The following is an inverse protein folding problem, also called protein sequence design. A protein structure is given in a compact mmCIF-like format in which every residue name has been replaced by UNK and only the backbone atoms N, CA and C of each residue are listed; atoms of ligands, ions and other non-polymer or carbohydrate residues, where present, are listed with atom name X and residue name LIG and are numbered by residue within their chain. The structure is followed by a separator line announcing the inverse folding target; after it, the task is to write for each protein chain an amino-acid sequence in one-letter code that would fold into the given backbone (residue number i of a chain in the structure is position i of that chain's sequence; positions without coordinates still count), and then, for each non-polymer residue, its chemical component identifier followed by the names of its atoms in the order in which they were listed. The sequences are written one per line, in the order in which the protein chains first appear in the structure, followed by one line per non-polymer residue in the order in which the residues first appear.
data_IF_677805051888
#
_entry.id   IF_677805051888
#
_cell.length_a   1.000
_cell.length_b   1.000
_cell.length_c   1.000
_cell.angle_alpha   90.00
_cell.angle_beta   90.00
_cell.angle_gamma   90.00
#
_symmetry.space_group_name_H-M   'P 1'
#
loop_
_entity.id
_entity.type
_entity.pdbx_description
1 polymer ?
#
# COMPACT_ATOMS: atom_id res chain seq x y z
N UNK A 1 22.98 -5.87 -0.94
CA UNK A 1 21.79 -6.47 -0.87
C UNK A 1 20.70 -5.55 -2.16
N UNK A 2 20.54 -6.88 -2.87
CA UNK A 2 19.81 -7.14 -3.65
C UNK A 2 18.28 -6.46 -3.96
N UNK A 3 18.08 -5.34 -4.53
CA UNK A 3 16.67 -4.70 -4.74
C UNK A 3 16.03 -5.18 -5.47
N UNK A 4 15.71 -6.68 -5.69
CA UNK A 4 14.69 -7.71 -6.49
C UNK A 4 12.98 -7.69 -5.86
N UNK A 5 12.73 -6.48 -6.77
CA UNK A 5 11.33 -6.47 -6.69
C UNK A 5 10.97 -7.46 -7.70
N UNK A 6 10.76 -8.62 -7.52
CA UNK A 6 9.76 -9.53 -7.90
C UNK A 6 9.31 -10.77 -6.87
N UNK A 7 8.16 -10.85 -6.99
CA UNK A 7 7.41 -12.24 -7.16
C UNK A 7 5.95 -12.12 -6.88
N UNK A 8 4.89 -12.87 -7.15
CA UNK A 8 3.79 -12.63 -6.45
C UNK A 8 2.69 -11.77 -6.44
N UNK A 9 2.22 -11.32 -7.95
CA UNK A 9 1.11 -10.49 -7.81
C UNK A 9 1.33 -9.24 -8.04
N UNK A 10 1.27 -9.05 -9.61
CA UNK A 10 1.55 -7.63 -10.49
C UNK A 10 0.52 -6.29 -9.65
N UNK A 11 0.98 -5.25 -8.77
CA UNK A 11 0.53 -4.33 -8.20
C UNK A 11 0.92 -3.30 -7.95
N UNK A 12 2.74 -3.42 -7.53
CA UNK A 12 3.86 -2.41 -7.85
C UNK A 12 4.86 -2.34 -8.92
N UNK A 13 4.84 -1.26 -9.75
CA UNK A 13 6.23 -1.37 -10.31
C UNK A 13 7.47 -1.28 -9.89
N UNK A 14 8.29 -2.32 -10.79
CA UNK A 14 9.54 -2.60 -9.78
C UNK A 14 10.47 -2.70 -11.50
N UNK A 15 11.28 -1.56 -11.65
CA UNK A 15 11.81 -1.37 -12.58
C UNK A 15 13.41 -1.53 -11.92
N UNK A 16 14.31 -2.58 -12.19
CA UNK A 16 15.21 -2.62 -11.63
C UNK A 16 16.40 -2.54 -12.47
N UNK A 17 17.93 -1.65 -12.20
CA UNK A 17 18.88 -1.71 -13.24
C UNK A 17 18.94 -2.67 -14.50
N UNK A 18 18.85 -4.03 -14.51
CA UNK A 18 18.99 -4.89 -15.57
C UNK A 18 17.47 -5.30 -16.31
N UNK A 19 16.77 -4.33 -15.99
CA UNK A 19 15.57 -4.36 -16.54
C UNK A 19 15.99 -2.78 -17.83
N UNK A 20 16.54 -2.11 -16.74
CA UNK A 20 16.81 -0.73 -17.68
C UNK A 20 17.93 -1.45 -18.76
N UNK A 21 18.96 -1.71 -18.26
CA UNK A 21 19.79 -2.41 -19.50
C UNK A 21 19.61 -3.29 -20.57
N UNK A 22 18.40 -4.43 -20.10
CA UNK A 22 17.45 -4.81 -21.08
C UNK A 22 17.02 -3.76 -22.23
N UNK A 23 16.40 -2.86 -21.80
CA UNK A 23 15.92 -1.86 -22.91
C UNK A 23 16.16 -0.86 -23.27
N UNK A 24 18.03 -0.44 -22.85
CA UNK A 24 18.92 0.42 -23.17
C UNK A 24 19.92 -0.41 -24.29
N UNK A 25 20.14 -1.98 -23.99
CA UNK A 25 20.37 -2.77 -25.66
C UNK A 25 19.70 -3.02 -26.72
N UNK A 26 18.24 -3.07 -26.35
CA UNK A 26 17.18 -3.22 -26.79
C UNK A 26 17.23 -1.57 -27.99
N UNK A 27 17.16 -0.25 -27.76
CA UNK A 27 17.39 0.76 -28.27
C UNK A 27 18.51 0.98 -29.07
N UNK A 28 19.90 0.22 -28.51
CA UNK A 28 20.96 0.55 -29.19
C UNK A 28 20.94 -0.71 -30.09
N UNK A 29 20.05 -1.51 -30.54
CA UNK A 29 19.75 -1.98 -31.78
C UNK A 29 20.13 -3.62 -31.47
N UNK A 30 20.52 -3.92 -30.39
CA UNK A 30 21.13 -5.19 -29.93
C UNK A 30 19.81 -6.58 -30.38
N UNK A 31 19.77 -7.71 -30.79
CA UNK A 31 19.01 -8.83 -30.86
C UNK A 31 17.93 -9.21 -29.36
N UNK A 32 16.96 -9.31 -29.53
CA UNK A 32 16.36 -9.46 -28.56
C UNK A 32 16.80 -11.14 -27.95
N UNK A 33 17.01 -12.24 -28.69
CA UNK A 33 17.68 -13.01 -27.72
C UNK A 33 18.97 -13.04 -26.75
N UNK A 34 19.71 -12.34 -27.85
CA UNK A 34 21.00 -11.85 -27.13
C UNK A 34 20.29 -11.38 -25.44
N UNK A 35 20.10 -10.44 -25.87
CA UNK A 35 19.84 -9.45 -23.94
C UNK A 35 18.82 -10.28 -23.39
N UNK A 36 17.80 -10.87 -24.08
CA UNK A 36 17.13 -11.81 -23.04
C UNK A 36 18.16 -13.06 -22.32
N UNK A 37 19.16 -13.26 -22.86
CA UNK A 37 19.56 -14.63 -22.14
C UNK A 37 21.17 -13.83 -21.14
N UNK A 38 21.28 -12.14 -21.58
CA UNK A 38 22.04 -11.52 -20.42
C UNK A 38 21.37 -10.93 -19.44
N UNK A 39 20.44 -10.38 -19.61
CA UNK A 39 19.59 -9.52 -18.39
C UNK A 39 18.46 -10.00 -17.82
N UNK A 40 17.70 -11.25 -18.33
CA UNK A 40 16.58 -11.91 -17.79
C UNK A 40 16.96 -12.92 -17.19
N UNK A 41 18.08 -13.50 -16.57
CA UNK A 41 18.07 -14.93 -15.96
C UNK A 41 17.27 -15.67 -15.89
N UNK A 42 16.33 -16.09 -17.14
CA UNK A 42 15.81 -17.46 -17.21
C UNK A 42 16.79 -18.42 -17.56
N UNK A 43 16.83 -19.72 -17.30
CA UNK A 43 17.79 -20.55 -17.58
C UNK A 43 18.20 -20.64 -18.53
N UNK A 44 18.80 -21.70 -19.67
CA UNK A 44 19.88 -21.47 -20.93
C UNK A 44 18.57 -22.58 -21.64
N UNK A 45 17.47 -22.11 -21.72
CA UNK A 45 15.94 -22.83 -22.09
C UNK A 45 15.93 -21.72 -23.33
N UNK A 46 16.01 -21.86 -24.60
CA UNK A 46 15.94 -21.35 -25.59
C UNK A 46 14.79 -20.15 -25.23
N UNK A 47 14.93 -19.34 -25.23
CA UNK A 47 13.99 -18.13 -24.48
C UNK A 47 13.04 -17.61 -25.78
N UNK A 48 11.80 -18.09 -25.79
CA UNK A 48 10.67 -17.97 -27.05
C UNK A 48 10.28 -16.30 -27.21
N UNK A 49 10.88 -15.75 -28.27
CA UNK A 49 10.71 -13.97 -28.88
C UNK A 49 9.25 -13.81 -28.22
N UNK A 50 8.07 -14.65 -28.36
CA UNK A 50 7.16 -14.12 -27.98
C UNK A 50 6.97 -14.12 -26.45
N UNK A 51 7.92 -14.08 -25.88
CA UNK A 51 8.28 -13.89 -23.67
C UNK A 51 8.80 -12.80 -24.21
N UNK A 52 9.59 -12.92 -24.99
CA UNK A 52 11.15 -11.40 -25.06
C UNK A 52 10.10 -10.21 -25.19
N UNK A 53 9.33 -10.32 -26.01
CA UNK A 53 7.86 -9.17 -26.84
C UNK A 53 7.27 -9.07 -26.01
N UNK A 54 6.63 -10.14 -25.04
CA UNK A 54 5.89 -9.50 -23.79
C UNK A 54 7.00 -8.96 -22.44
N UNK A 55 8.27 -9.36 -22.36
CA UNK A 55 8.63 -8.74 -21.22
C UNK A 55 9.05 -7.07 -21.62
N UNK A 56 9.58 -6.93 -22.65
CA UNK A 56 9.84 -5.79 -23.26
C UNK A 56 8.44 -4.97 -22.93
N UNK A 57 7.28 -5.18 -23.94
CA UNK A 57 6.03 -4.55 -23.61
C UNK A 57 5.63 -4.08 -22.23
N UNK A 58 6.07 -4.83 -21.19
CA UNK A 58 5.78 -4.68 -19.57
C UNK A 58 6.68 -3.56 -19.36
N UNK A 59 8.04 -3.87 -19.91
CA UNK A 59 9.02 -2.81 -19.25
C UNK A 59 8.51 -1.32 -19.85
N UNK A 60 8.14 -1.55 -20.89
CA UNK A 60 8.04 0.57 -21.53
C UNK A 60 6.72 0.68 -21.09
N UNK A 61 5.72 -0.16 -20.44
CA UNK A 61 4.60 0.25 -19.54
C UNK A 61 4.92 0.82 -18.78
N UNK A 62 5.55 -0.21 -17.89
CA UNK A 62 6.57 0.59 -16.37
C UNK A 62 7.18 1.26 -15.98
N UNK A 63 8.14 2.12 -17.46
CA UNK A 63 8.79 3.33 -17.90
C UNK A 63 7.95 4.59 -17.91
N UNK A 64 6.00 4.17 -18.77
CA UNK A 64 5.72 5.26 -18.77
C UNK A 64 5.06 5.70 -17.61
N UNK A 65 4.42 4.39 -16.47
CA UNK A 65 3.93 4.81 -15.14
C UNK A 65 5.49 5.55 -14.09
N UNK A 66 6.94 5.63 -14.18
CA UNK A 66 7.40 6.18 -13.60
C UNK A 66 7.81 7.75 -14.39
N UNK A 67 7.28 7.69 -16.05
CA UNK A 67 7.05 9.36 -16.32
C UNK A 67 6.04 10.35 -15.68
N UNK A 68 4.94 9.42 -15.48
CA UNK A 68 3.74 9.88 -14.60
C UNK A 68 4.36 10.54 -13.22
N UNK A 69 5.50 10.13 -12.77
CA UNK A 69 6.24 10.97 -11.45
C UNK A 69 6.83 12.24 -11.37
N UNK A 70 7.35 12.14 -12.78
CA UNK A 70 8.11 13.41 -13.15
C UNK A 70 7.86 14.79 -13.59
N UNK A 71 5.81 14.50 -13.98
CA UNK A 71 5.38 15.71 -14.62
C UNK A 71 5.43 16.17 -15.88
N UNK A 72 5.52 17.19 -15.91
CA UNK A 72 5.13 18.14 -17.66
C UNK A 72 6.71 17.83 -18.12
N UNK A 73 7.32 17.84 -17.89
CA UNK A 73 8.89 17.67 -18.41
C UNK A 73 9.09 15.73 -18.95
N UNK A 74 8.13 15.47 -18.61
CA UNK A 74 8.03 13.53 -19.45
C UNK A 74 7.60 13.29 -20.44
N UNK A 75 7.15 14.34 -21.66
CA UNK A 75 6.70 13.82 -22.68
C UNK A 75 7.45 12.92 -23.57
N UNK A 76 8.72 13.07 -23.29
CA UNK A 76 10.04 12.21 -24.10
C UNK A 76 9.74 10.90 -23.59
N UNK A 77 9.17 10.59 -22.81
CA UNK A 77 8.85 8.78 -21.97
C UNK A 77 8.72 8.24 -23.13
N UNK A 78 7.58 9.10 -23.95
CA UNK A 78 7.09 8.27 -25.48
C UNK A 78 8.09 8.24 -26.42
N UNK A 79 9.01 8.85 -26.07
CA UNK A 79 10.34 8.09 -27.41
C UNK A 79 10.86 7.12 -27.23
N UNK A 80 10.57 5.96 -25.68
CA UNK A 80 11.17 5.00 -25.57
C UNK A 80 10.20 3.99 -26.35
N UNK A 81 9.11 4.53 -26.86
CA UNK A 81 8.23 3.33 -27.23
C UNK A 81 8.50 3.28 -28.75
N UNK A 82 9.14 4.48 -29.44
CA UNK A 82 9.68 4.15 -30.90
C UNK A 82 10.28 3.16 -31.08
N UNK A 83 10.03 1.88 -31.74
CA UNK A 83 10.85 0.99 -32.33
C UNK A 83 12.44 1.19 -33.10
N UNK A 84 13.30 0.64 -33.03
CA UNK A 84 14.62 0.73 -32.87
C UNK A 84 14.66 0.36 -34.65
N UNK A 85 14.19 -0.27 -34.79
CA UNK A 85 14.17 -1.21 -36.51
C UNK A 85 13.64 -0.25 -37.25
N UNK A 86 13.00 0.59 -37.18
CA UNK A 86 11.99 1.79 -37.67
C UNK A 86 12.94 3.07 -37.93
N UNK A 87 14.18 2.94 -37.10
CA UNK A 87 14.80 4.42 -37.16
C UNK A 87 16.53 3.67 -37.34
N UNK A 88 16.49 2.66 -37.82
CA UNK A 88 17.74 2.01 -38.46
C UNK A 88 17.61 2.38 -39.66
N UNK A 89 18.08 3.63 -40.18
CA UNK A 89 18.41 3.77 -41.92
C UNK A 89 19.20 2.31 -42.48
N UNK A 90 18.24 2.05 -43.61
CA UNK A 90 18.66 1.26 -44.48
C UNK A 90 19.83 2.08 -45.65
N UNK A 91 20.36 2.64 -44.96
CA UNK A 91 21.19 3.96 -45.53
C UNK A 91 22.36 2.39 -46.15
N UNK A 92 22.14 2.29 -48.08
CA UNK A 92 22.89 1.56 -48.59
C UNK A 92 24.35 1.32 -47.92
N UNK A 93 24.57 0.23 -47.54
CA UNK A 93 25.93 -0.24 -46.67
C UNK A 93 27.14 0.80 -48.17
N UNK A 94 27.98 1.74 -47.35
CA UNK A 94 29.09 2.38 -48.71
C UNK A 94 29.61 1.28 -48.91
N UNK A 95 29.70 1.40 -50.48
CA UNK A 95 30.21 -0.01 -51.27
C UNK A 95 31.50 -0.45 -50.27
N UNK A 96 31.97 -1.62 -50.76
CA UNK A 96 32.86 -2.51 -49.74
C UNK A 96 34.36 -2.07 -49.98
N UNK A 97 35.60 -1.61 -49.33
CA UNK A 97 36.31 -1.40 -49.63
C UNK A 97 37.41 -2.15 -50.59
N UNK A 98 37.09 -3.40 -50.99
CA UNK A 98 36.89 -4.51 -52.45
C UNK A 98 36.58 -3.69 -52.87
N UNK A 99 35.28 -3.44 -53.11
CA UNK A 99 34.47 -3.18 -54.41
C UNK A 99 34.69 -1.62 -55.01
N UNK A 100 34.85 -0.94 -54.08
CA UNK A 100 35.47 0.61 -53.76
C UNK A 100 36.82 0.51 -54.99
N UNK A 101 37.66 -0.49 -54.80
CA UNK A 101 39.16 -1.43 -55.31
C UNK A 101 38.90 -1.57 -56.66
N UNK A 102 37.48 -2.23 -56.68
CA UNK A 102 37.25 -2.97 -58.21
C UNK A 102 36.88 -1.82 -58.98
N UNK A 103 36.06 -0.95 -58.87
CA UNK A 103 35.91 0.42 -59.51
C UNK A 103 36.51 1.40 -59.88
N UNK A 104 37.46 1.90 -58.75
CA UNK A 104 38.52 3.36 -58.98
C UNK A 104 39.65 2.47 -58.97
N UNK A 105 40.38 1.74 -58.54
CA UNK A 105 41.22 1.47 -59.00
C UNK A 105 41.55 -0.54 -59.60
N UNK A 106 41.24 -0.59 -60.54
CA UNK A 106 41.18 -1.82 -60.96
C UNK A 106 42.82 -2.65 -61.60
N UNK A 107 43.50 -1.51 -61.16
CA UNK A 107 45.40 -2.01 -61.50
C UNK A 107 46.13 -1.95 -60.34
N UNK A 108 45.50 -1.46 -59.28
CA UNK A 108 46.56 -1.55 -58.17
C UNK A 108 47.23 -0.62 -57.48
N UNK A 109 46.94 0.64 -58.40
CA UNK A 109 48.06 1.68 -58.39
C UNK A 109 47.89 2.26 -57.11
N UNK A 110 47.49 2.65 -55.80
CA UNK A 110 46.88 3.11 -54.90
C UNK A 110 47.61 1.55 -54.08
N UNK A 111 48.63 2.00 -52.99
CA UNK A 111 48.50 1.30 -51.87
C UNK A 111 47.51 0.97 -50.74
N UNK A 112 47.50 0.35 -50.06
CA UNK A 112 46.20 0.00 -49.21
C UNK A 112 45.58 1.35 -48.37
N UNK A 113 46.94 2.02 -47.82
CA UNK A 113 46.68 3.21 -47.06
C UNK A 113 46.06 4.63 -47.77
N UNK A 114 46.64 4.54 -48.52
CA UNK A 114 46.14 6.05 -49.88
C UNK A 114 44.46 5.86 -50.35
N UNK A 115 44.30 3.99 -50.69
CA UNK A 115 42.99 3.92 -51.28
C UNK A 115 42.04 4.14 -49.86
N UNK A 116 42.14 3.91 -48.56
CA UNK A 116 41.55 4.11 -47.26
C UNK A 116 41.09 5.60 -47.65
N UNK A 117 42.34 6.19 -47.42
CA UNK A 117 42.22 7.90 -47.64
C UNK A 117 41.23 8.32 -48.39
N UNK A 118 41.63 7.77 -49.70
CA UNK A 118 40.73 7.79 -50.87
C UNK A 118 39.00 7.92 -50.66
N UNK A 119 38.86 6.38 -50.17
CA UNK A 119 37.18 6.01 -49.52
C UNK A 119 36.95 6.71 -48.94
N UNK A 120 37.74 7.21 -47.82
CA UNK A 120 37.24 7.95 -46.44
C UNK A 120 36.72 9.27 -47.52
N UNK A 121 37.46 9.88 -47.93
CA UNK A 121 37.57 11.28 -48.71
C UNK A 121 35.78 11.18 -49.68
N UNK A 122 35.87 10.18 -50.29
CA UNK A 122 34.80 10.16 -51.21
C UNK A 122 33.28 10.03 -50.05
N UNK A 123 33.98 9.39 -49.05
CA UNK A 123 32.72 8.60 -48.04
C UNK A 123 32.21 9.86 -47.14
N UNK A 124 33.21 11.04 -47.39
CA UNK A 124 33.20 12.85 -46.52
C UNK A 124 31.94 13.74 -47.27
N UNK A 125 32.34 13.54 -49.02
CA UNK A 125 31.60 14.15 -49.79
C UNK A 125 30.41 13.69 -50.28
N UNK A 126 29.53 12.37 -49.84
CA UNK A 126 28.23 12.15 -49.73
C UNK A 126 27.67 12.85 -49.42
N UNK A 127 26.45 13.58 -49.53
CA UNK A 127 25.58 14.45 -49.23
C UNK A 127 24.93 13.56 -48.14
N UNK A 128 25.04 14.03 -46.62
CA UNK A 128 24.55 13.74 -45.41
C UNK A 128 23.09 13.22 -45.72
N UNK A 129 22.70 11.86 -45.29
CA UNK A 129 21.58 11.36 -45.33
C UNK A 129 20.71 11.99 -43.99
N UNK A 130 20.26 13.02 -44.47
CA UNK A 130 19.29 13.54 -43.42
C UNK A 130 18.09 13.03 -42.57
N UNK A 131 18.02 12.05 -43.01
CA UNK A 131 17.51 10.80 -42.35
C UNK A 131 18.03 9.94 -41.08
N UNK A 132 19.35 9.55 -41.77
CA UNK A 132 20.17 8.94 -40.70
C UNK A 132 20.19 9.79 -39.89
N UNK A 133 20.81 11.31 -39.93
CA UNK A 133 21.28 12.62 -39.09
C UNK A 133 19.95 12.78 -38.26
N UNK A 134 18.85 12.72 -38.68
CA UNK A 134 17.64 12.96 -37.72
C UNK A 134 17.11 11.56 -36.56
N UNK A 135 17.44 10.38 -37.19
CA UNK A 135 17.38 9.16 -36.30
C UNK A 135 18.27 8.88 -35.61
N UNK A 136 19.60 9.45 -35.97
CA UNK A 136 20.63 8.96 -34.91
C UNK A 136 20.21 10.48 -33.79
N UNK A 137 19.71 11.51 -33.63
CA UNK A 137 19.34 12.66 -32.88
C UNK A 137 18.26 12.08 -32.27
N UNK A 138 17.45 11.20 -32.94
CA UNK A 138 16.19 10.65 -32.23
C UNK A 138 17.03 9.77 -31.17
N UNK A 139 17.94 8.21 -31.43
CA UNK A 139 18.07 7.58 -30.66
C UNK A 139 19.09 8.22 -29.32
N UNK A 140 19.89 9.34 -29.33
CA UNK A 140 20.70 9.62 -28.88
C UNK A 140 19.73 9.92 -27.47
N UNK A 141 18.44 11.38 -28.35
CA UNK A 141 17.64 11.34 -26.99
C UNK A 141 16.87 10.15 -26.31
N UNK A 142 16.39 9.04 -26.93
CA UNK A 142 16.53 8.05 -26.41
C UNK A 142 17.23 7.76 -24.90
N UNK A 143 18.39 7.54 -25.60
CA UNK A 143 19.29 7.38 -24.67
C UNK A 143 19.51 8.26 -23.18
N UNK A 144 19.74 9.49 -23.79
CA UNK A 144 19.52 10.65 -22.70
C UNK A 144 18.23 10.66 -21.71
N UNK A 145 17.12 10.34 -21.92
CA UNK A 145 16.09 10.05 -21.79
C UNK A 145 15.94 9.12 -20.92
N UNK A 146 16.35 7.98 -21.05
CA UNK A 146 16.81 6.43 -20.18
C UNK A 146 18.07 6.96 -19.38
N UNK A 147 18.81 7.31 -18.94
CA UNK A 147 19.84 8.21 -18.19
C UNK A 147 18.75 8.73 -17.52
N UNK A 148 17.95 9.66 -17.51
CA UNK A 148 17.02 10.53 -16.43
C UNK A 148 16.48 9.58 -15.51
N UNK A 149 15.82 8.76 -16.43
CA UNK A 149 14.85 7.29 -15.56
C UNK A 149 15.57 6.91 -14.68
N UNK A 150 16.85 6.41 -14.75
CA UNK A 150 17.61 5.79 -13.62
C UNK A 150 17.69 6.38 -12.58
N UNK A 151 17.37 7.89 -12.59
CA UNK A 151 17.38 8.88 -10.87
C UNK A 151 15.72 8.80 -10.56
N UNK A 152 14.98 8.22 -11.26
CA UNK A 152 13.53 8.45 -10.92
C UNK A 152 13.39 7.02 -9.95
N UNK A 153 13.99 5.62 -10.53
CA UNK A 153 14.25 4.44 -10.07
C UNK A 153 14.47 4.32 -8.44
N UNK A 154 15.14 5.52 -7.80
CA UNK A 154 15.57 5.66 -6.72
C UNK A 154 14.88 6.54 -5.89
N UNK A 155 13.90 7.52 -5.65
CA UNK A 155 13.07 7.87 -5.77
C UNK A 155 12.28 7.14 -4.68
N UNK A 156 12.07 7.30 -3.15
CA UNK A 156 11.26 6.71 -2.05
C UNK A 156 10.00 7.12 -2.13
N UNK A 157 8.72 6.33 -1.97
CA UNK A 157 7.22 6.93 -2.37
C UNK A 157 7.13 8.01 -1.09
N UNK A 158 6.86 8.67 -1.15
CA UNK A 158 6.33 9.87 -0.60
C UNK A 158 4.30 10.16 -0.84
N UNK A 159 3.78 10.18 0.27
CA UNK A 159 2.47 10.31 0.97
C UNK A 159 1.56 10.87 0.16
N UNK A 160 2.30 11.83 -0.83
CA UNK A 160 2.01 13.27 -1.45
C UNK A 160 1.43 12.41 -3.07
N UNK A 161 2.13 11.42 -3.38
CA UNK A 161 2.51 10.76 -4.73
C UNK A 161 1.39 10.38 -5.24
N UNK A 162 0.84 10.43 -6.75
CA UNK A 162 -0.04 10.00 -7.18
C UNK A 162 -0.19 8.59 -7.00
N UNK A 163 -0.98 7.58 -6.89
CA UNK A 163 -1.17 6.14 -7.22
C UNK A 163 -0.71 5.47 -8.54
N UNK A 164 -0.91 6.46 -9.59
CA UNK A 164 -0.53 6.24 -11.12
C UNK A 164 1.14 6.17 -11.12
N UNK A 165 1.52 6.98 -10.15
CA UNK A 165 3.10 6.54 -10.54
C UNK A 165 4.12 5.43 -9.89
N UNK A 166 3.36 4.57 -9.30
CA UNK A 166 3.03 3.63 -8.28
C UNK A 166 3.30 2.44 -8.58
N UNK A 167 1.89 2.33 -9.24
CA UNK A 167 0.85 0.78 -9.08
C UNK A 167 0.92 0.74 -10.83
N UNK A 168 0.35 -0.30 -11.34
CA UNK A 168 -0.26 -0.92 -12.13
C UNK A 168 -1.01 0.33 -13.22
N UNK A 169 -1.69 0.41 -14.31
CA UNK A 169 -1.72 1.58 -15.10
C UNK A 169 -3.64 1.47 -14.58
N UNK A 170 -3.94 -0.09 -15.09
CA UNK A 170 -5.39 -0.26 -14.99
C UNK A 170 -6.26 0.03 -13.63
N UNK A 171 -5.07 -0.41 -12.29
CA UNK A 171 -5.41 -0.36 -10.64
C UNK A 171 -5.31 0.52 -10.09
N UNK A 172 -4.65 1.86 -10.86
CA UNK A 172 -4.01 3.11 -10.72
C UNK A 172 -5.61 3.17 -11.05
N UNK A 173 -6.26 3.60 -12.20
CA UNK A 173 -7.34 4.36 -12.68
C UNK A 173 -8.38 3.39 -12.00
N UNK A 174 -8.81 2.76 -11.77
CA UNK A 174 -10.17 1.90 -10.63
C UNK A 174 -9.65 2.82 -9.26
N UNK A 175 -8.63 3.03 -9.03
CA UNK A 175 -8.15 3.77 -7.50
C UNK A 175 -8.57 5.39 -7.65
N UNK A 176 -8.57 5.79 -8.37
CA UNK A 176 -8.44 7.18 -8.68
C UNK A 176 -9.86 7.59 -9.15
N UNK A 177 -11.03 6.35 -10.03
CA UNK A 177 -12.32 6.17 -9.77
C UNK A 177 -12.98 6.07 -8.37
N UNK A 178 -12.43 5.52 -7.57
CA UNK A 178 -12.63 5.80 -6.44
C UNK A 178 -12.52 6.39 -5.35
N UNK A 179 -12.44 7.40 -6.02
CA UNK A 179 -11.52 8.77 -4.96
C UNK A 179 -10.48 8.68 -4.06
N UNK A 180 -9.43 7.49 -4.34
CA UNK A 180 -8.10 6.97 -4.07
C UNK A 180 -6.64 7.45 -4.53
N UNK A 181 -6.76 8.82 -5.08
CA UNK A 181 -5.80 9.40 -6.10
C UNK A 181 -4.12 9.34 -5.48
N UNK A 182 -3.93 9.15 -3.90
CA UNK A 182 -2.72 8.83 -3.72
C UNK A 182 -2.13 8.01 -3.06
N UNK A 183 -0.85 7.65 -2.38
CA UNK A 183 -0.70 6.85 -1.60
C UNK A 183 -0.71 6.86 -0.04
N UNK A 184 -0.70 8.00 0.45
CA UNK A 184 -1.04 8.25 1.84
C UNK A 184 -2.69 8.21 1.80
N UNK A 185 -3.54 8.64 1.09
CA UNK A 185 -5.02 8.49 0.79
C UNK A 185 -5.38 6.98 1.20
N UNK A 186 -4.94 6.18 0.47
CA UNK A 186 -5.01 4.67 -0.12
C UNK A 186 -3.88 4.21 1.46
N UNK A 187 -3.45 4.28 2.08
CA UNK A 187 -2.90 3.81 3.68
C UNK A 187 -3.80 4.25 4.46
N UNK A 188 -4.47 5.50 4.56
CA UNK A 188 -5.51 5.76 5.25
C UNK A 188 -7.20 4.78 4.81
N UNK A 189 -7.25 5.20 3.53
CA UNK A 189 -8.50 3.91 3.68
C UNK A 189 -8.33 2.49 4.12
N UNK A 190 -7.06 2.08 3.66
CA UNK A 190 -6.93 0.43 3.88
C UNK A 190 -6.86 0.24 5.64
N UNK A 191 -6.61 1.31 7.08
CA UNK A 191 -6.53 1.51 8.27
C UNK A 191 -7.65 1.86 8.38
N UNK A 192 -8.36 2.60 7.56
CA UNK A 192 -10.56 2.63 8.44
C UNK A 192 -10.76 1.87 8.23
N UNK A 193 -10.98 1.25 6.75
CA UNK A 193 -11.71 0.08 6.65
C UNK A 193 -11.01 -1.36 6.78
N UNK A 194 -10.11 -1.79 7.41
CA UNK A 194 -8.99 -3.01 7.21
C UNK A 194 -9.35 -3.66 6.19
N UNK A 195 -9.53 -5.28 6.30
CA UNK A 195 -9.21 -6.08 5.63
C UNK A 195 -10.20 -5.79 4.37
N UNK A 196 -11.60 -5.32 4.23
CA UNK A 196 -12.31 -5.49 3.41
C UNK A 196 -12.39 -3.73 2.45
N UNK A 197 -11.67 -3.45 2.64
CA UNK A 197 -11.51 -1.68 2.02
C UNK A 197 -11.29 -2.15 0.54
N UNK A 198 -11.01 -2.68 -0.18
CA UNK A 198 -11.10 -3.60 -1.70
C UNK A 198 -12.59 -3.76 -2.32
N UNK A 199 -13.34 -3.83 -1.27
CA UNK A 199 -15.00 -3.75 -2.11
C UNK A 199 -15.63 -1.72 -1.92
N UNK A 200 -14.79 -1.55 -1.52
CA UNK A 200 -14.92 0.32 -2.13
C UNK A 200 -14.62 0.22 -3.41
N UNK A 201 -13.62 -0.91 -4.10
CA UNK A 201 -13.10 -0.40 -5.98
C UNK A 201 -13.36 -1.31 -6.49
N UNK A 202 -14.33 -0.74 -6.96
CA UNK A 202 -14.84 -1.86 -8.20
C UNK A 202 -13.82 -2.41 -9.12
N UNK A 203 -13.65 -3.61 -9.17
CA UNK A 203 -13.22 -4.60 -10.48
C UNK A 203 -11.45 -4.68 -9.01
N UNK A 204 -11.06 -4.46 -8.07
CA UNK A 204 -10.07 -4.75 -7.19
C UNK A 204 -10.68 -6.42 -6.58
N UNK A 205 -9.98 -7.55 -6.94
CA UNK A 205 -10.17 -8.63 -6.13
C UNK A 205 -9.21 -8.53 -5.57
N UNK A 206 -10.09 -9.98 -4.10
CA UNK A 206 -8.88 -10.00 -2.60
C UNK A 206 -7.45 -10.25 -3.06
N UNK A 207 -6.83 -10.80 -4.18
CA UNK A 207 -5.65 -11.21 -4.33
C UNK A 207 -4.32 -10.00 -4.05
N UNK A 208 -5.21 -8.64 -5.15
CA UNK A 208 -4.38 -8.00 -5.96
C UNK A 208 -4.17 -6.98 -4.33
N UNK A 209 -5.49 -6.48 -3.55
CA UNK A 209 -5.54 -6.19 -2.28
C UNK A 209 -4.69 -6.43 -1.36
N UNK A 210 -4.57 -7.54 -1.08
CA UNK A 210 -3.58 -8.50 -0.36
C UNK A 210 -2.04 -8.36 -0.52
N UNK A 211 -1.69 -8.22 -2.12
CA UNK A 211 -0.87 -7.67 -2.41
C UNK A 211 0.04 -6.55 -2.01
N UNK A 212 -1.36 -5.64 -2.61
CA UNK A 212 -0.60 -3.92 -2.15
C UNK A 212 -0.95 -3.68 -0.82
N UNK A 213 -1.72 -4.30 0.19
CA UNK A 213 -1.62 -4.36 1.42
C UNK A 213 -0.17 -4.69 1.90
N UNK A 214 0.12 -5.77 1.66
CA UNK A 214 1.36 -6.52 2.02
C UNK A 214 2.58 -5.47 1.71
N UNK A 215 2.64 -5.11 0.02
CA UNK A 215 3.67 -4.48 0.07
C UNK A 215 3.74 -3.14 0.51
N UNK A 216 3.02 -2.14 1.09
CA UNK A 216 2.57 -1.20 1.47
C UNK A 216 3.09 -1.06 2.89
N UNK A 217 2.48 -2.42 3.62
CA UNK A 217 3.45 -2.84 4.89
C UNK A 217 4.65 -3.31 4.67
N UNK A 218 5.48 -3.33 3.70
CA UNK A 218 6.73 -3.37 3.80
C UNK A 218 7.55 -2.22 4.68
N UNK A 219 8.65 -2.89 5.47
CA UNK A 219 9.42 -1.66 6.27
C UNK A 219 9.76 -0.81 6.01
N UNK A 220 10.75 -1.17 4.39
CA UNK A 220 11.27 -0.16 3.93
C UNK A 220 10.28 0.95 3.48
N UNK A 221 8.93 0.83 2.82
CA UNK A 221 8.02 1.56 2.37
C UNK A 221 7.07 2.15 3.38
N UNK A 222 6.53 1.63 4.47
CA UNK A 222 5.96 2.04 5.93
C UNK A 222 6.98 3.27 6.50
N UNK A 223 8.85 3.30 6.46
CA UNK A 223 9.20 4.58 6.73
C UNK A 223 9.09 5.47 5.76
N UNK A 224 9.35 5.20 4.53
CA UNK A 224 9.16 6.46 3.54
C UNK A 224 7.45 6.89 3.87
N UNK A 225 6.48 6.46 3.76
CA UNK A 225 5.51 6.89 3.72
C UNK A 225 4.94 7.74 5.22
N UNK A 226 5.75 7.05 6.45
CA UNK A 226 5.63 7.79 7.65
C UNK A 226 4.77 7.23 8.36
N UNK A 227 3.79 6.32 7.60
CA UNK A 227 2.31 5.64 7.66
C UNK A 227 2.80 4.11 7.80
N UNK A 228 2.18 3.18 8.82
CA UNK A 228 2.20 1.71 8.39
C UNK A 228 0.84 1.53 8.27
N UNK A 229 0.60 0.45 7.38
CA UNK A 229 -0.71 -0.19 7.35
C UNK A 229 -0.95 -1.35 8.33
N UNK A 230 -1.65 -1.00 9.02
CA UNK A 230 -2.33 -1.90 10.44
C UNK A 230 -2.83 -3.57 10.01
N UNK A 231 -1.83 -4.29 11.02
CA UNK A 231 -2.33 -5.69 10.85
C UNK A 231 -3.45 -6.38 10.85
N UNK A 232 -4.47 -5.67 11.00
CA UNK A 232 -5.89 -5.99 11.14
C UNK A 232 -6.11 -5.84 9.20
N UNK A 233 -5.71 -5.04 8.41
CA UNK A 233 -5.60 -4.59 7.43
C UNK A 233 -5.06 -5.95 6.16
N UNK A 234 -4.12 -6.77 6.75
CA UNK A 234 -3.57 -7.82 5.85
C UNK A 234 -3.94 -9.14 6.09
N UNK A 235 -4.56 -9.57 7.27
CA UNK A 235 -5.29 -10.87 7.29
C UNK A 235 -6.84 -10.82 7.76
N UNK A 236 -7.55 -12.09 6.57
CA UNK A 236 -8.89 -12.09 6.66
C UNK A 236 -9.69 -12.59 8.28
N UNK A 237 -10.64 -11.78 8.28
CA UNK A 237 -11.83 -12.02 9.49
C UNK A 237 -11.52 -13.43 10.37
N UNK A 238 -11.64 -14.56 9.60
CA UNK A 238 -11.92 -15.58 9.56
C UNK A 238 -10.46 -15.95 10.04
N UNK A 239 -9.23 -15.57 9.84
CA UNK A 239 -8.32 -16.52 10.37
C UNK A 239 -7.80 -15.17 11.54
N UNK A 240 -8.12 -14.35 11.71
CA UNK A 240 -8.07 -13.93 13.00
C UNK A 240 -8.88 -14.05 13.72
N UNK A 241 -10.01 -15.33 14.03
CA UNK A 241 -10.51 -16.00 14.90
C UNK A 241 -9.64 -16.81 15.84
N UNK A 242 -8.60 -17.91 15.44
CA UNK A 242 -7.86 -17.99 15.97
C UNK A 242 -6.26 -17.37 17.06
N UNK A 243 -6.65 -16.21 16.75
CA UNK A 243 -5.32 -15.14 17.26
C UNK A 243 -6.18 -13.85 17.85
N UNK A 244 -7.40 -14.08 18.19
CA UNK A 244 -8.40 -13.05 18.76
C UNK A 244 -8.58 -12.52 19.82
N UNK A 245 -8.13 -12.49 20.79
CA UNK A 245 -8.12 -11.72 21.66
C UNK A 245 -7.39 -10.55 22.77
N UNK A 246 -5.56 -9.95 22.10
CA UNK A 246 -5.02 -9.66 22.64
C UNK A 246 -4.52 -8.44 21.58
N UNK A 247 -4.55 -8.70 20.09
CA UNK A 247 -3.36 -7.86 19.57
C UNK A 247 -4.27 -6.60 19.10
N UNK A 248 -5.74 -6.90 18.67
CA UNK A 248 -6.12 -5.82 17.88
C UNK A 248 -6.90 -5.14 18.72
N UNK A 249 -6.93 -5.16 20.20
CA UNK A 249 -7.86 -4.40 20.97
C UNK A 249 -7.06 -3.16 21.31
N UNK A 250 -5.64 -3.24 20.65
CA UNK A 250 -4.35 -2.31 21.12
C UNK A 250 -4.17 -1.86 19.87
N UNK A 251 -5.01 -1.37 19.24
CA UNK A 251 -4.73 -0.90 17.32
C UNK A 251 -5.20 0.42 17.81
N UNK A 252 -6.24 1.10 18.77
CA UNK A 252 -6.83 2.19 19.14
C UNK A 252 -5.63 3.19 20.09
N UNK A 253 -5.61 3.87 19.80
CA UNK A 253 -4.08 4.74 21.08
C UNK A 253 -5.00 4.95 22.38
N UNK A 254 -4.01 4.28 23.25
CA UNK A 254 -4.38 5.17 24.62
C UNK A 254 -5.25 5.99 25.04
N UNK A 255 -6.23 6.15 25.94
CA UNK A 255 -7.22 7.06 26.01
C UNK A 255 -7.71 7.41 26.90
N UNK A 256 -8.17 8.35 27.75
CA UNK A 256 -8.81 8.41 29.40
C UNK A 256 -9.77 9.05 28.95
N UNK A 257 -10.65 9.26 27.95
CA UNK A 257 -12.00 9.18 27.15
C UNK A 257 -12.72 7.80 27.27
N UNK A 258 -13.90 8.07 26.50
CA UNK A 258 -15.00 6.84 26.45
C UNK A 258 -14.17 5.97 25.43
N UNK A 259 -13.40 4.73 25.88
CA UNK A 259 -12.58 4.19 25.29
C UNK A 259 -12.98 2.47 25.61
N UNK A 260 -12.55 1.71 24.52
CA UNK A 260 -12.56 -0.17 25.12
C UNK A 260 -11.95 0.01 26.19
N UNK A 261 -12.32 -0.95 27.48
CA UNK A 261 -11.38 -1.22 28.76
C UNK A 261 -9.84 -1.61 28.36
N UNK A 262 -9.46 -2.04 26.75
CA UNK A 262 -8.18 -2.43 26.78
C UNK A 262 -7.55 -0.99 26.50
N UNK A 263 -8.16 -0.18 25.83
CA UNK A 263 -7.76 0.97 25.20
C UNK A 263 -7.63 2.74 26.20
N UNK A 264 -8.79 1.75 27.07
CA UNK A 264 -9.18 3.07 28.15
C UNK A 264 -7.60 3.15 29.35
N UNK A 265 -7.65 4.03 29.70
CA UNK A 265 -6.51 4.77 30.55
C UNK A 265 -7.00 5.35 32.21
N UNK A 266 -7.40 4.72 32.63
CA UNK A 266 -8.22 5.41 34.20
C UNK A 266 -7.08 6.55 34.57
N UNK A 267 -7.48 7.72 35.59
CA UNK A 267 -6.81 8.18 36.55
C UNK A 267 -5.92 7.31 37.28
N UNK A 268 -4.33 7.48 37.65
CA UNK A 268 -4.31 6.39 38.57
C UNK A 268 -4.65 5.66 39.60
N UNK A 269 -5.64 6.28 40.38
CA UNK A 269 -6.31 6.12 41.32
C UNK A 269 -7.22 5.19 41.13
N UNK A 270 -8.12 4.64 39.90
CA UNK A 270 -8.84 3.70 39.33
C UNK A 270 -7.78 2.74 38.71
N UNK A 271 -6.92 2.43 38.37
CA UNK A 271 -5.84 1.66 37.95
C UNK A 271 -6.32 0.06 38.48
N UNK A 272 -6.56 -0.15 39.68
CA UNK A 272 -6.53 -1.09 40.28
C UNK A 272 -7.94 -2.14 40.05
N UNK A 273 -9.04 -1.22 39.81
CA UNK A 273 -10.13 -1.26 39.49
C UNK A 273 -10.21 -2.13 37.53
N UNK A 274 -9.88 -1.51 37.07
CA UNK A 274 -9.81 -1.81 35.69
C UNK A 274 -8.76 -3.00 35.99
N UNK A 275 -7.95 -3.59 36.33
CA UNK A 275 -6.81 -4.52 36.79
C UNK A 275 -7.79 -5.79 37.06
N UNK A 276 -8.36 -5.61 38.04
CA UNK A 276 -9.49 -6.14 38.90
C UNK A 276 -10.13 -6.97 37.73
N UNK A 277 -11.37 -5.78 37.33
CA UNK A 277 -11.99 -6.34 36.47
C UNK A 277 -11.40 -7.06 35.01
N UNK A 278 -10.14 -6.61 34.64
CA UNK A 278 -10.00 -7.94 33.23
C UNK A 278 -9.48 -9.10 34.19
N UNK A 279 -8.72 -9.52 35.32
CA UNK A 279 -8.73 -10.53 36.03
C UNK A 279 -9.93 -11.21 36.42
N UNK A 280 -11.04 -10.67 36.61
CA UNK A 280 -12.00 -11.14 37.00
C UNK A 280 -12.94 -11.72 35.55
N UNK A 281 -13.04 -11.16 34.39
CA UNK A 281 -12.85 -11.49 32.68
C UNK A 281 -11.61 -12.44 32.77
N UNK A 282 -10.92 -12.70 32.96
CA UNK A 282 -9.87 -14.18 32.57
C UNK A 282 -10.20 -15.58 33.14
N UNK A 283 -11.23 -15.48 34.17
CA UNK A 283 -12.16 -16.45 34.60
C UNK A 283 -13.02 -17.00 33.44
N UNK A 284 -13.53 -16.50 32.78
CA UNK A 284 -14.29 -16.54 31.26
C UNK A 284 -13.84 -17.08 30.22
N UNK A 285 -12.67 -16.98 30.11
CA UNK A 285 -12.17 -16.98 28.50
C UNK A 285 -12.25 -18.16 27.92
N UNK A 286 -12.36 -19.14 28.66
CA UNK A 286 -12.72 -20.66 27.88
C UNK A 286 -14.46 -20.62 27.36
N UNK A 287 -15.01 -19.69 28.16
CA UNK A 287 -16.82 -19.34 27.64
C UNK A 287 -16.45 -17.99 26.83
N UNK A 288 -16.39 -18.25 25.01
CA UNK A 288 -16.14 -17.09 24.48
C UNK A 288 -17.39 -16.55 24.21
N UNK A 289 -18.69 -16.78 24.32
CA UNK A 289 -19.80 -16.16 24.37
C UNK A 289 -20.15 -15.37 25.84
N UNK A 290 -19.95 -15.90 26.57
CA UNK A 290 -20.31 -15.45 28.14
C UNK A 290 -19.05 -14.29 28.60
N UNK A 291 -17.61 -14.66 28.45
CA UNK A 291 -16.39 -13.55 28.01
C UNK A 291 -17.25 -12.37 27.41
N UNK A 292 -17.20 -12.36 25.91
CA UNK A 292 -18.07 -11.00 25.48
C UNK A 292 -19.82 -10.32 26.33
N UNK A 293 -20.44 -11.30 26.56
CA UNK A 293 -21.26 -10.85 27.10
C UNK A 293 -21.08 -9.80 28.39
N UNK A 294 -19.96 -10.65 29.00
CA UNK A 294 -19.50 -9.93 30.71
C UNK A 294 -18.46 -8.86 30.51
N UNK A 295 -17.80 -8.96 29.22
CA UNK A 295 -16.41 -7.74 29.27
C UNK A 295 -17.20 -6.59 28.78
N UNK A 296 -18.27 -7.30 27.77
CA UNK A 296 -19.35 -5.20 27.38
C UNK A 296 -19.57 -4.92 28.78
N UNK A 297 -21.02 -5.63 29.39
CA UNK A 297 -21.20 -4.72 30.15
C UNK A 297 -20.21 -4.36 31.62
N UNK A 298 -19.30 -5.31 31.92
CA UNK A 298 -18.27 -4.93 33.07
C UNK A 298 -17.56 -3.26 32.22
N UNK A 299 -17.39 -3.65 31.21
CA UNK A 299 -16.52 -2.03 30.41
C UNK A 299 -17.63 -0.98 30.74
N UNK A 300 -18.90 -0.98 30.29
CA UNK A 300 -19.82 0.23 30.69
C UNK A 300 -19.78 0.71 31.87
N UNK A 301 -19.84 -0.25 32.98
CA UNK A 301 -19.82 -0.09 34.50
C UNK A 301 -18.00 0.65 34.77
N UNK A 302 -16.85 0.04 34.29
CA UNK A 302 -16.07 0.79 34.81
C UNK A 302 -16.04 2.46 34.19
N UNK A 303 -16.34 2.78 32.74
CA UNK A 303 -16.44 4.15 32.15
C UNK A 303 -17.59 4.60 33.01
N UNK A 304 -18.61 3.98 33.55
CA UNK A 304 -19.02 4.96 34.25
C UNK A 304 -18.75 5.33 35.13
N UNK A 305 -18.65 4.31 36.13
CA UNK A 305 -17.72 4.76 37.52
C UNK A 305 -16.47 6.22 37.58
N UNK A 306 -15.54 5.43 36.49
CA UNK A 306 -14.21 6.16 36.24
C UNK A 306 -14.32 7.72 35.85
N UNK A 307 -15.31 8.37 34.86
CA UNK A 307 -15.78 9.00 33.89
C UNK A 307 -17.37 9.84 34.48
N UNK A 308 -18.23 9.58 35.23
CA UNK A 308 -18.84 10.10 35.34
C UNK A 308 -19.09 10.35 36.84
N UNK A 309 -18.81 9.30 37.97
CA UNK A 309 -19.14 9.02 39.26
C UNK A 309 -17.38 9.43 39.77
N UNK A 310 -16.65 9.43 39.18
CA UNK A 310 -15.25 9.55 39.57
C UNK A 310 -14.89 8.91 40.74
N UNK A 311 -15.59 7.68 41.07
CA UNK A 311 -15.06 6.78 42.42
C UNK A 311 -14.68 5.44 42.25
N UNK A 312 -13.89 4.61 42.56
CA UNK A 312 -13.84 3.48 42.64
C UNK A 312 -14.73 2.45 42.60
N UNK A 313 -14.30 1.31 41.62
CA UNK A 313 -15.77 0.38 41.89
C UNK A 313 -16.37 0.31 43.40
N UNK A 314 -15.28 -0.20 43.87
CA UNK A 314 -15.75 -0.71 45.52
C UNK A 314 -16.62 0.23 46.23
N UNK A 315 -16.76 1.57 45.45
CA UNK A 315 -17.74 2.85 46.31
C UNK A 315 -18.77 2.62 45.41
N UNK A 316 -19.07 2.65 44.39
CA UNK A 316 -19.85 2.64 43.80
C UNK A 316 -21.58 1.66 44.24
N UNK A 317 -22.76 2.10 43.85
CA UNK A 317 -23.69 1.36 43.97
C UNK A 317 -24.73 1.02 42.70
N UNK A 318 -24.89 0.16 42.73
CA UNK A 318 -25.47 -0.69 41.28
C UNK A 318 -26.73 0.28 41.11
N UNK A 319 -27.50 0.77 41.74
CA UNK A 319 -28.68 1.84 41.31
C UNK A 319 -28.06 3.16 40.44
N UNK A 320 -27.09 3.44 41.46
CA UNK A 320 -26.47 4.50 40.41
C UNK A 320 -26.21 4.22 39.01
N UNK A 321 -25.75 2.91 39.03
CA UNK A 321 -25.61 2.76 37.22
C UNK A 321 -26.62 2.13 36.79
N UNK A 322 -28.56 1.74 37.15
CA UNK A 322 -29.83 1.51 36.95
C UNK A 322 -30.08 3.02 36.52
N UNK A 323 -29.74 4.13 37.31
CA UNK A 323 -30.39 5.15 36.96
C UNK A 323 -30.08 5.63 36.11
N UNK A 324 -28.64 5.82 35.83
CA UNK A 324 -28.12 6.34 34.49
C UNK A 324 -28.65 5.37 33.38
N UNK A 325 -28.72 4.25 32.94
CA UNK A 325 -29.53 3.57 31.74
C UNK A 325 -31.04 3.57 31.96
N UNK A 326 -31.44 4.01 32.88
CA UNK A 326 -33.43 4.41 32.84
C UNK A 326 -32.82 5.78 32.03
N UNK A 327 -32.21 6.56 31.90
CA UNK A 327 -31.91 8.34 31.42
C UNK A 327 -31.10 8.28 30.44
N UNK A 328 -30.46 7.03 29.96
CA UNK A 328 -29.79 6.84 28.57
C UNK A 328 -30.69 6.98 27.50
N UNK A 329 -31.80 7.36 27.35
CA UNK A 329 -32.55 7.43 25.76
C UNK A 329 -32.40 8.69 25.12
N UNK A 330 -32.78 8.39 24.09
CA UNK A 330 -32.61 9.34 22.79
C UNK A 330 -33.57 10.65 22.96
N UNK A 331 -32.76 11.84 23.24
CA UNK A 331 -33.91 12.67 23.39
C UNK A 331 -33.89 13.60 24.94
N UNK A 332 -33.17 12.83 25.87
CA UNK A 332 -33.80 13.53 27.33
C UNK A 332 -32.69 14.27 27.80
N UNK A 333 -32.86 15.62 26.96
CA UNK A 333 -31.54 16.56 27.46
C UNK A 333 -31.46 17.98 28.00
N UNK A 334 -33.10 17.86 28.91
CA UNK A 334 -33.05 18.61 29.98
C UNK A 334 -33.08 18.54 31.00
N UNK A 335 -33.24 17.22 31.57
CA UNK A 335 -32.75 16.47 32.97
C UNK A 335 -31.38 15.54 33.00
N UNK A 336 -30.26 15.92 32.11
CA UNK A 336 -29.11 14.88 31.89
C UNK A 336 -28.09 15.16 33.39
N UNK A 337 -28.03 14.18 34.31
CA UNK A 337 -26.97 15.03 35.35
C UNK A 337 -25.76 14.88 35.44
N UNK A 338 -25.68 13.88 34.35
CA UNK A 338 -24.00 13.59 34.19
C UNK A 338 -23.10 14.32 33.43
N UNK A 339 -21.50 13.67 33.46
CA UNK A 339 -21.15 15.09 32.89
C UNK A 339 -20.62 14.47 31.29
N UNK A 340 -20.67 13.36 30.96
CA UNK A 340 -20.67 13.10 29.53
C UNK A 340 -22.19 12.98 28.71
N UNK A 341 -22.39 14.03 27.59
CA UNK A 341 -23.37 14.28 27.40
C UNK A 341 -24.34 13.11 26.44
N UNK A 342 -25.90 12.13 26.52
CA UNK A 342 -25.91 11.44 26.33
C UNK A 342 -25.39 10.58 25.20
N UNK A 343 -25.46 11.64 23.94
CA UNK A 343 -25.24 11.36 22.62
C UNK A 343 -23.54 10.48 22.48
N UNK A 344 -22.70 11.25 23.17
CA UNK A 344 -21.34 11.14 23.58
C UNK A 344 -21.45 9.19 23.65
N UNK A 345 -22.75 8.75 25.17
CA UNK A 345 -22.50 7.36 25.08
C UNK A 345 -22.83 6.59 24.01
N UNK A 346 -23.56 6.99 23.06
CA UNK A 346 -24.24 6.21 22.21
C UNK A 346 -23.78 6.68 20.58
N UNK A 347 -22.90 5.11 19.71
CA UNK A 347 -22.17 5.69 18.50
C UNK A 347 -23.08 4.34 17.85
N UNK A 348 -22.69 4.52 16.39
CA UNK A 348 -22.96 3.63 15.32
C UNK A 348 -23.18 2.38 15.49
N UNK A 349 -24.19 1.20 15.20
CA UNK A 349 -24.39 0.40 14.78
C UNK A 349 -23.29 -0.58 14.65
N UNK A 350 -22.41 -1.33 15.31
CA UNK A 350 -21.46 -1.89 14.90
C UNK A 350 -20.43 -1.68 14.31
N UNK A 351 -20.44 -0.63 14.64
CA UNK A 351 -18.27 0.28 14.97
C UNK A 351 -17.73 -0.73 15.55
N UNK A 352 -16.80 -0.92 14.98
CA UNK A 352 -15.53 -1.96 15.75
C UNK A 352 -15.15 -0.97 16.64
N UNK A 353 -14.42 -1.79 17.22
CA UNK A 353 -13.68 -1.37 18.84
C UNK A 353 -12.33 -0.69 18.69
N UNK A 354 -11.54 -0.84 17.77
CA UNK A 354 -10.44 0.03 17.58
C UNK A 354 -10.63 1.43 16.80
N UNK A 355 -11.98 1.81 16.48
CA UNK A 355 -12.01 3.03 15.52
C UNK A 355 -12.73 3.71 16.35
N UNK A 356 -11.77 5.56 16.61
CA UNK A 356 -12.38 6.18 17.73
C UNK A 356 -14.09 6.77 17.35
N UNK A 357 -14.81 5.89 16.77
CA UNK A 357 -16.11 6.08 16.24
C UNK A 357 -17.25 5.17 17.25
N UNK A 358 -16.22 4.49 17.72
CA UNK A 358 -16.60 2.99 18.89
C UNK A 358 -17.21 4.06 19.91
N UNK A 359 -18.19 3.77 20.49
CA UNK A 359 -19.02 3.91 21.52
C UNK A 359 -19.76 2.37 22.14
N UNK A 360 -19.79 2.75 24.17
CA UNK A 360 -19.97 1.28 24.78
C UNK A 360 -22.10 1.53 24.32
N UNK A 361 -22.42 2.13 23.95
CA UNK A 361 -24.03 1.74 23.27
C UNK A 361 -23.92 2.30 22.23
N UNK A 362 -25.27 1.42 21.48
CA UNK A 362 -26.00 1.55 20.12
C UNK A 362 -27.00 2.41 20.15
N UNK A 363 -27.90 2.86 21.25
CA UNK A 363 -29.12 3.07 21.44
C UNK A 363 -29.61 2.84 22.85
N UNK A 364 -30.41 3.10 23.42
CA UNK A 364 -31.35 2.65 24.91
C UNK A 364 -31.30 1.25 24.91
N UNK A 365 -31.05 0.81 26.22
CA UNK A 365 -31.47 -0.70 26.58
C UNK A 365 -32.36 -1.20 26.48
N UNK A 366 -32.97 -2.58 26.09
CA UNK A 366 -34.53 -2.62 26.34
C UNK A 366 -34.67 -3.28 27.99
N UNK A 367 -35.65 -3.43 28.28
CA UNK A 367 -35.70 -4.15 30.19
C UNK A 367 -35.33 -4.55 30.35
N UNK A 368 -35.38 -6.02 29.16
CA UNK A 368 -34.32 -7.58 29.36
C UNK A 368 -33.12 -7.38 29.18
N UNK A 369 -32.43 -6.33 28.72
CA UNK A 369 -30.78 -6.02 28.19
C UNK A 369 -30.77 -5.33 29.13
N UNK A 370 -31.40 -4.66 30.13
CA UNK A 370 -30.80 -3.59 31.62
C UNK A 370 -30.97 -4.87 32.49
N UNK A 371 -31.99 -5.58 32.47
CA UNK A 371 -31.79 -6.60 33.43
C UNK A 371 -30.52 -7.40 33.95
N UNK A 372 -30.39 -8.03 32.34
CA UNK A 372 -29.13 -8.65 32.20
C UNK A 372 -27.92 -7.94 33.10
N UNK A 373 -27.89 -6.35 32.32
CA UNK A 373 -26.85 -5.63 32.29
C UNK A 373 -26.43 -5.70 33.79
N UNK A 374 -27.41 -5.02 34.61
CA UNK A 374 -27.48 -5.36 35.87
C UNK A 374 -26.89 -6.39 37.01
N UNK A 375 -27.41 -7.77 36.40
CA UNK A 375 -27.31 -8.87 36.94
C UNK A 375 -25.69 -9.36 37.12
N UNK A 376 -24.83 -8.94 35.61
CA UNK A 376 -23.62 -8.89 35.50
C UNK A 376 -23.03 -8.33 36.51
N UNK A 377 -23.06 -7.14 36.38
CA UNK A 377 -22.76 -5.66 37.29
C UNK A 377 -22.56 -6.35 39.03
N UNK A 378 -23.32 -7.27 38.90
CA UNK A 378 -23.64 -7.29 40.37
C UNK A 378 -22.88 -8.36 40.56
N UNK A 379 -22.71 -9.41 39.89
CA UNK A 379 -21.96 -10.48 40.06
C UNK A 379 -20.26 -9.99 39.85
N UNK A 380 -20.10 -9.19 39.04
CA UNK A 380 -19.01 -8.68 39.11
C UNK A 380 -18.42 -8.01 40.09
N UNK A 381 -19.26 -6.98 40.95
CA UNK A 381 -18.77 -6.32 42.30
C UNK A 381 -19.21 -7.17 43.65
N UNK A 382 -20.16 -8.02 43.62
CA UNK A 382 -19.41 -8.98 44.22
C UNK A 382 -18.51 -9.92 44.55
N UNK A 383 -18.02 -10.25 43.35
CA UNK A 383 -16.64 -10.81 43.25
C UNK A 383 -15.75 -9.56 44.14
N UNK A 384 -15.67 -8.71 43.26
CA UNK A 384 -14.45 -7.87 43.27
C UNK A 384 -14.64 -7.30 45.21
N UNK A 385 -15.72 -7.44 46.07
CA UNK A 385 -15.60 -7.23 47.15
C UNK A 385 -15.28 -8.36 48.24
N UNK A 386 -15.19 -9.49 47.49
CA UNK A 386 -14.25 -10.64 48.17
C UNK A 386 -12.77 -10.24 48.21
N UNK A 387 -12.08 -10.57 49.47
CA UNK A 387 -11.31 -10.26 49.47
C UNK A 387 -10.01 -11.47 49.01
N UNK A 388 -8.93 -11.01 48.21
CA UNK A 388 -7.57 -11.90 47.40
C UNK A 388 -7.53 -12.52 48.09
N UNK A 389 -7.65 -14.16 48.59
CA UNK A 389 -6.30 -14.74 49.35
C UNK A 389 -5.39 -14.75 48.99
#
# INVERSE_FOLDING_TARGET
MSRNWRSAGTVAIGLGKRQLAFLRGYLDGLPLPVLGRRYLSVGDSDLDLRVLKAHLKSIRQQVMVIGERGGREFKDARLLLLDPDKLRSTATQPMSLEEFRQERDPYEMYSESELLEIYQEALADAPPDRRAQRNERIRRRQVAVLSQFEHLLHADPSPKDGVAGWLEPSLASRLIAAEIPTLGKLVAVINEQGYWWFKLVPGVGEKVARSLATWLASPYIATSLKTTVGPHALKRHKEHKKSRHCDLDRLRAPSSGIAPIEAFVPPARFAADREAVLAWLDGYKAKPSTYRAYRKEAERLVLFAALELRKPLASIYIEQYRDFLDRLAPGNTEDWPYRIAAADWIGEPKAKRWTDRWRPFTGALSDKSRKLALDVCRTLLAQLAQPSH
#
